data_IF_317645553245
#
_entry.id   IF_317645553245
#
_cell.length_a   1.000
_cell.length_b   1.000
_cell.length_c   1.000
_cell.angle_alpha   90.00
_cell.angle_beta   90.00
_cell.angle_gamma   90.00
#
_symmetry.space_group_name_H-M   'P 1'
#
loop_
_entity.id
_entity.type
_entity.pdbx_description
1 polymer ?
#
# COMPACT_ATOMS: atom_id res chain seq x y z
N UNK A 1 14.38 -17.16 -2.76
CA UNK A 1 14.31 -17.25 -1.17
C UNK A 1 12.88 -17.43 -0.84
N UNK A 2 12.83 -18.81 0.09
CA UNK A 2 11.89 -18.89 1.19
C UNK A 2 11.85 -18.47 2.26
N UNK A 3 10.96 -17.35 2.92
CA UNK A 3 10.94 -16.90 4.37
C UNK A 3 10.19 -17.86 4.94
N UNK A 4 10.48 -17.93 6.19
CA UNK A 4 9.84 -18.50 7.28
C UNK A 4 8.68 -17.59 7.79
N UNK A 5 7.63 -17.85 7.53
CA UNK A 5 6.50 -16.22 8.33
C UNK A 5 6.66 -16.84 9.30
N UNK A 6 6.36 -18.14 9.75
CA UNK A 6 5.74 -18.66 11.09
C UNK A 6 6.64 -17.65 12.12
N UNK A 7 8.29 -18.44 11.46
CA UNK A 7 9.24 -18.21 12.79
C UNK A 7 9.45 -16.26 12.99
N UNK A 8 8.96 -16.04 11.87
CA UNK A 8 8.98 -14.11 11.68
C UNK A 8 7.71 -13.73 12.99
N UNK A 9 6.56 -14.16 12.69
CA UNK A 9 5.31 -13.93 13.63
C UNK A 9 5.76 -14.35 15.02
N UNK A 10 5.98 -15.60 15.42
CA UNK A 10 6.60 -15.65 16.64
C UNK A 10 7.38 -14.82 17.51
N UNK A 11 8.83 -14.25 16.36
CA UNK A 11 9.62 -13.53 16.60
C UNK A 11 9.17 -12.45 17.42
N UNK A 12 8.51 -12.19 16.10
CA UNK A 12 7.47 -10.34 16.50
C UNK A 12 5.98 -10.03 17.75
N UNK A 13 5.71 -11.66 18.26
CA UNK A 13 5.14 -11.67 19.04
C UNK A 13 5.70 -11.58 20.68
N UNK A 14 6.75 -11.91 20.80
CA UNK A 14 7.89 -12.08 21.38
C UNK A 14 8.13 -10.72 21.80
N UNK A 15 8.32 -9.73 20.74
CA UNK A 15 9.64 -8.27 20.54
C UNK A 15 8.75 -7.06 20.82
N UNK A 16 7.28 -7.04 20.49
CA UNK A 16 6.04 -6.16 20.55
C UNK A 16 4.94 -6.05 21.55
N UNK A 17 4.57 -4.94 21.50
CA UNK A 17 3.68 -5.36 22.01
C UNK A 17 2.27 -6.15 21.96
N UNK A 18 1.35 -5.92 22.72
CA UNK A 18 -0.13 -6.51 21.78
C UNK A 18 -0.46 -5.81 20.62
N UNK A 19 -0.90 -4.41 21.20
CA UNK A 19 -1.49 -3.14 19.92
C UNK A 19 -0.21 -3.26 18.82
N UNK A 20 1.03 -3.08 18.49
CA UNK A 20 1.80 -3.16 17.81
C UNK A 20 2.11 -4.48 17.18
N UNK A 21 1.78 -5.48 17.38
CA UNK A 21 1.32 -7.05 16.83
C UNK A 21 0.47 -7.01 16.25
N UNK A 22 -0.35 -6.82 16.52
CA UNK A 22 -1.92 -6.77 15.68
C UNK A 22 -1.60 -5.79 14.43
N UNK A 23 -1.42 -4.59 14.87
CA UNK A 23 -1.36 -3.55 13.66
C UNK A 23 -0.03 -4.00 12.92
N UNK A 24 0.80 -5.14 13.23
CA UNK A 24 2.13 -5.20 12.14
C UNK A 24 1.65 -6.39 11.41
N UNK A 25 0.40 -7.39 11.68
CA UNK A 25 -0.23 -8.17 11.26
C UNK A 25 -1.19 -7.56 10.45
N UNK A 26 -1.81 -6.25 10.52
CA UNK A 26 -2.86 -5.56 9.62
C UNK A 26 -2.49 -4.86 8.68
N UNK A 27 -1.22 -4.45 8.73
CA UNK A 27 -0.16 -3.98 7.82
C UNK A 27 0.07 -4.73 6.62
N UNK A 28 0.69 -6.66 7.53
CA UNK A 28 1.03 -7.62 6.58
C UNK A 28 -0.04 -8.34 5.45
N UNK A 29 -1.24 -8.06 6.10
CA UNK A 29 -2.39 -8.38 5.22
C UNK A 29 -2.61 -7.55 4.63
N UNK A 30 -3.07 -6.24 4.63
CA UNK A 30 -3.02 -5.07 4.26
C UNK A 30 -2.16 -5.11 2.52
N UNK A 31 -0.64 -5.09 3.09
CA UNK A 31 0.04 -5.23 2.07
C UNK A 31 -0.07 -6.46 1.10
N UNK A 32 0.30 -7.72 1.34
CA UNK A 32 -0.59 -8.42 0.70
C UNK A 32 -1.61 -8.25 -0.31
N UNK A 33 -2.83 -7.62 0.62
CA UNK A 33 -3.96 -6.94 -0.57
C UNK A 33 -3.68 -6.24 -1.94
N UNK A 34 -2.82 -5.12 -1.14
CA UNK A 34 -2.47 -4.54 -2.60
C UNK A 34 -1.89 -4.93 -3.29
N UNK A 35 -0.43 -5.89 -2.94
CA UNK A 35 0.04 -6.64 -3.94
C UNK A 35 -0.79 -7.51 -4.80
N UNK A 36 -1.15 -7.94 -4.90
CA UNK A 36 -2.45 -9.10 -5.27
C UNK A 36 -3.16 -8.26 -6.25
N UNK A 37 -3.50 -6.82 -5.94
CA UNK A 37 -4.23 -5.61 -6.86
C UNK A 37 -3.11 -5.19 -7.60
N UNK A 38 -2.24 -4.53 -7.48
CA UNK A 38 -0.72 -4.22 -8.33
C UNK A 38 -0.48 -5.38 -9.20
N UNK A 39 -0.17 -6.39 -9.21
CA UNK A 39 0.84 -7.87 -9.76
C UNK A 39 2.33 -7.27 -8.88
N UNK A 40 2.22 -6.92 -7.41
CA UNK A 40 3.66 -7.21 -6.81
C UNK A 40 3.94 -8.57 -6.04
N UNK A 41 4.80 -8.99 -5.84
CA UNK A 41 5.30 -10.08 -5.34
C UNK A 41 4.57 -10.04 -3.50
N UNK A 42 3.67 -11.64 -3.52
CA UNK A 42 2.56 -11.57 -2.53
C UNK A 42 3.59 -11.34 -1.18
N UNK A 43 4.51 -12.63 -1.57
CA UNK A 43 5.83 -12.92 0.28
C UNK A 43 6.32 -11.65 0.49
N UNK A 44 6.72 -11.27 -0.47
CA UNK A 44 7.73 -9.77 -0.17
C UNK A 44 6.86 -8.86 0.14
N UNK A 45 5.32 -8.67 -0.35
CA UNK A 45 4.77 -7.90 0.91
C UNK A 45 4.56 -7.97 1.81
N UNK A 46 4.01 -9.61 2.08
CA UNK A 46 3.98 -10.30 3.68
C UNK A 46 5.08 -9.68 4.52
N UNK A 47 6.18 -10.20 4.28
CA UNK A 47 7.45 -9.87 4.43
C UNK A 47 7.90 -8.54 4.91
N UNK A 48 8.00 -7.58 4.54
CA UNK A 48 8.06 -6.21 3.97
C UNK A 48 6.93 -5.41 5.42
N UNK A 49 6.26 -6.12 4.67
CA UNK A 49 4.61 -5.91 6.31
C UNK A 49 5.15 -5.95 7.51
N UNK A 50 5.53 -7.53 7.80
CA UNK A 50 5.95 -8.06 9.17
C UNK A 50 6.60 -7.41 9.70
N UNK A 51 8.41 -7.07 8.84
CA UNK A 51 9.36 -6.03 9.47
C UNK A 51 9.30 -4.91 9.44
N UNK A 52 8.39 -3.98 8.63
CA UNK A 52 8.79 -2.34 8.99
C UNK A 52 8.55 -2.02 10.27
N UNK A 53 7.50 -2.65 11.49
CA UNK A 53 7.96 -1.92 12.28
C UNK A 53 8.65 -3.04 13.71
N UNK A 54 9.87 -3.99 13.05
CA UNK A 54 10.30 -4.63 14.13
C UNK A 54 10.76 -3.88 15.31
N UNK A 55 11.67 -2.67 14.91
CA UNK A 55 12.23 -1.88 15.96
C UNK A 55 11.35 -1.10 16.50
N UNK A 56 10.08 -0.98 16.16
CA UNK A 56 9.19 0.10 16.91
C UNK A 56 9.10 0.06 18.21
N UNK A 57 9.13 -0.59 18.94
CA UNK A 57 8.98 -1.30 20.91
C UNK A 57 10.33 -0.52 21.22
N UNK A 58 11.38 -0.60 20.77
CA UNK A 58 12.62 -0.38 21.38
C UNK A 58 12.59 1.30 21.90
N UNK A 59 13.15 1.10 22.86
CA UNK A 59 13.25 2.82 23.70
C UNK A 59 13.84 3.45 22.74
N UNK A 60 13.74 4.49 22.76
CA UNK A 60 14.34 5.79 21.80
C UNK A 60 15.92 5.85 21.99
N UNK A 61 16.19 6.19 23.25
CA UNK A 61 17.79 6.18 23.65
C UNK A 61 18.69 4.97 23.68
N UNK A 62 17.90 3.97 23.24
CA UNK A 62 18.31 2.32 23.01
C UNK A 62 18.22 2.36 21.64
N UNK A 63 17.34 2.88 20.45
CA UNK A 63 17.18 3.10 19.21
C UNK A 63 18.64 3.65 18.84
N UNK A 64 19.22 4.93 19.70
CA UNK A 64 19.91 5.86 19.18
C UNK A 64 21.61 5.01 19.52
N UNK A 65 21.52 4.58 20.20
CA UNK A 65 23.00 3.67 21.03
C UNK A 65 23.06 2.65 20.14
N UNK A 66 22.26 1.85 19.52
CA UNK A 66 22.21 0.59 18.75
C UNK A 66 22.73 1.50 17.32
N UNK A 67 21.91 2.74 16.80
CA UNK A 67 22.27 2.96 15.50
C UNK A 67 23.54 3.02 15.47
N UNK A 68 24.17 4.13 16.72
CA UNK A 68 25.24 4.18 16.45
C UNK A 68 27.03 3.44 17.06
N UNK A 69 26.44 2.15 17.51
CA UNK A 69 27.04 0.82 17.52
C UNK A 69 27.22 0.39 16.09
N UNK A 70 25.91 0.40 15.45
CA UNK A 70 26.31 -0.84 14.42
C UNK A 70 26.95 0.37 12.79
N UNK A 71 26.74 1.21 13.31
CA UNK A 71 27.19 2.83 11.90
C UNK A 71 26.16 2.61 11.11
N UNK A 72 25.05 2.41 11.72
CA UNK A 72 24.37 3.32 10.94
C UNK A 72 24.22 4.72 10.65
N UNK A 73 23.74 5.04 9.53
CA UNK A 73 23.94 6.94 9.40
C UNK A 73 22.78 7.11 9.74
N UNK A 74 22.30 8.20 11.00
CA UNK A 74 21.74 9.00 11.57
C UNK A 74 21.39 10.54 11.13
N UNK A 75 20.56 11.55 10.55
CA UNK A 75 20.69 12.37 10.66
C UNK A 75 20.21 13.63 11.79
N UNK A 76 20.69 14.99 11.47
CA UNK A 76 20.35 15.45 12.89
C UNK A 76 19.62 15.73 13.54
N UNK A 77 17.61 15.64 12.14
CA UNK A 77 16.75 15.36 12.99
C UNK A 77 16.22 13.93 13.61
N UNK A 78 17.22 12.84 13.52
CA UNK A 78 17.01 12.07 13.66
C UNK A 78 17.47 11.13 15.14
N UNK A 79 18.55 12.62 15.45
CA UNK A 79 19.17 12.84 16.86
C UNK A 79 18.23 13.04 17.66
N UNK A 80 17.63 14.17 16.95
CA UNK A 80 16.35 14.87 17.94
C UNK A 80 15.19 14.55 18.27
N UNK A 81 14.92 13.37 17.30
CA UNK A 81 14.01 12.76 16.97
C UNK A 81 13.87 10.97 16.91
N UNK A 82 14.80 10.50 18.01
CA UNK A 82 15.11 9.07 17.76
C UNK A 82 13.94 7.95 17.73
N UNK A 83 12.76 8.44 17.61
CA UNK A 83 11.87 7.15 17.40
C UNK A 83 11.74 7.52 15.36
N UNK A 84 12.14 8.16 14.89
CA UNK A 84 12.26 7.72 13.44
C UNK A 84 13.43 6.94 13.09
N UNK A 85 14.09 6.64 14.37
CA UNK A 85 15.56 5.43 13.49
C UNK A 85 15.01 3.94 13.61
N UNK A 86 13.52 3.51 13.87
CA UNK A 86 13.09 2.15 13.69
C UNK A 86 13.07 1.61 12.60
N UNK A 87 13.04 2.39 11.61
CA UNK A 87 13.23 1.87 10.25
C UNK A 87 14.36 1.51 10.19
N UNK A 88 15.43 2.62 10.00
CA UNK A 88 16.36 2.26 9.90
C UNK A 88 17.21 0.88 10.68
N UNK A 89 16.88 0.88 12.11
CA UNK A 89 17.00 0.00 12.96
C UNK A 89 16.45 -1.47 12.66
N UNK A 90 15.31 -1.57 12.48
CA UNK A 90 14.32 -1.98 11.38
C UNK A 90 14.88 -2.92 10.23
N UNK A 91 15.00 -2.22 8.99
CA UNK A 91 16.11 -2.99 8.09
C UNK A 91 17.12 -3.05 8.30
N UNK A 92 18.25 -2.89 9.57
CA UNK A 92 19.37 -3.69 9.85
C UNK A 92 18.87 -4.86 10.48
N UNK A 93 17.69 -4.84 10.91
CA UNK A 93 17.49 -6.15 12.02
C UNK A 93 16.59 -7.29 10.98
N UNK A 94 15.88 -6.73 9.66
CA UNK A 94 16.03 -7.49 9.10
C UNK A 94 17.04 -8.27 8.43
N UNK A 95 17.61 -7.46 8.03
CA UNK A 95 19.17 -8.46 7.69
C UNK A 95 19.96 -9.25 8.48
N UNK A 96 19.69 -8.99 9.78
CA UNK A 96 20.88 -9.65 10.74
C UNK A 96 20.27 -10.57 11.54
N UNK A 97 18.48 -10.47 11.70
CA UNK A 97 18.32 -11.26 12.30
C UNK A 97 17.24 -12.20 11.87
N UNK A 98 16.73 -11.49 11.11
CA UNK A 98 15.57 -12.54 10.02
C UNK A 98 16.07 -13.05 8.73
N UNK A 99 17.44 -13.12 8.26
CA UNK A 99 17.93 -13.43 6.82
C UNK A 99 17.49 -12.46 5.73
N UNK A 100 16.90 -11.65 5.74
CA UNK A 100 16.20 -11.27 4.74
C UNK A 100 17.60 -9.89 4.06
N UNK A 101 17.95 -9.93 2.47
CA UNK A 101 18.78 -9.40 1.85
C UNK A 101 18.02 -8.90 0.68
N UNK A 102 17.07 -9.18 0.27
CA UNK A 102 16.30 -8.77 -0.68
C UNK A 102 16.12 -6.98 -0.54
N UNK A 103 16.47 -6.54 -1.28
CA UNK A 103 16.79 -4.44 -1.72
C UNK A 103 15.48 -4.01 -2.05
N UNK A 104 14.65 -4.65 -2.36
CA UNK A 104 12.96 -4.25 -2.30
C UNK A 104 12.48 -4.43 -0.55
N UNK A 105 12.52 -5.28 -0.37
CA UNK A 105 11.93 -5.49 1.28
C UNK A 105 12.88 -4.75 2.13
N UNK A 106 14.02 -4.46 2.06
CA UNK A 106 14.74 -3.23 2.86
C UNK A 106 14.27 -2.12 2.77
N UNK A 107 14.23 -1.50 1.17
CA UNK A 107 14.09 -0.15 1.12
C UNK A 107 12.46 0.07 1.31
N UNK A 108 11.92 -1.03 1.55
CA UNK A 108 10.08 -0.77 1.75
C UNK A 108 10.49 -0.97 3.55
N UNK A 109 11.04 -1.40 4.16
CA UNK A 109 11.28 -1.48 5.48
C UNK A 109 11.88 0.31 5.75
N UNK A 110 12.80 0.48 5.00
CA UNK A 110 13.58 1.92 5.23
C UNK A 110 12.89 3.13 5.45
N UNK A 111 11.72 3.21 4.16
CA UNK A 111 10.94 4.11 3.45
C UNK A 111 9.62 4.47 4.18
N UNK A 112 9.17 3.22 4.85
CA UNK A 112 7.50 3.36 5.21
C UNK A 112 7.40 4.18 6.11
N UNK A 113 8.08 5.14 6.74
CA UNK A 113 7.81 6.16 7.94
C UNK A 113 7.70 7.35 6.91
N UNK A 114 8.78 8.24 6.63
CA UNK A 114 8.96 9.37 5.64
C UNK A 114 8.54 9.38 4.17
N UNK A 115 8.38 8.03 3.48
CA UNK A 115 8.40 8.01 2.32
C UNK A 115 9.92 8.13 1.53
N UNK A 116 9.64 8.28 -0.02
CA UNK A 116 10.96 9.12 -0.31
C UNK A 116 10.46 9.51 -2.11
N UNK A 117 11.02 10.22 -2.85
CA UNK A 117 10.47 10.42 -3.83
C UNK A 117 11.09 9.05 -5.20
N UNK A 118 10.25 8.87 -5.70
CA UNK A 118 10.32 7.73 -6.81
C UNK A 118 10.07 5.88 -6.12
N UNK A 119 9.19 6.00 -4.93
CA UNK A 119 9.01 4.77 -4.72
C UNK A 119 8.87 3.69 -5.49
N UNK A 120 9.47 2.65 -5.40
CA UNK A 120 9.56 1.17 -5.65
C UNK A 120 7.85 0.84 -5.46
N UNK A 121 7.24 -0.07 -6.39
CA UNK A 121 5.90 -0.37 -6.16
C UNK A 121 6.05 -0.98 -5.13
N UNK A 122 6.40 -1.91 -4.54
CA UNK A 122 7.02 -1.96 -2.99
C UNK A 122 6.60 -1.26 -2.01
N UNK A 123 7.57 -0.34 -2.24
CA UNK A 123 7.89 0.57 -1.09
C UNK A 123 6.68 1.51 -0.90
N UNK A 124 5.53 1.85 -2.11
CA UNK A 124 4.75 2.60 -1.82
C UNK A 124 3.28 1.31 -1.45
N UNK A 125 3.09 0.21 -1.60
CA UNK A 125 2.18 -0.76 -1.07
C UNK A 125 2.39 -0.88 0.54
N UNK A 126 3.77 -0.68 1.17
CA UNK A 126 3.96 -0.80 2.44
C UNK A 126 3.89 0.25 3.18
N UNK A 127 4.52 1.23 2.52
CA UNK A 127 3.63 2.77 3.10
C UNK A 127 2.54 3.10 3.29
N UNK A 128 1.73 2.96 2.10
CA UNK A 128 0.06 2.97 2.04
C UNK A 128 -0.40 1.86 3.59
N UNK A 129 -0.43 0.54 3.23
CA UNK A 129 -0.45 -0.42 4.29
C UNK A 129 -0.35 -0.28 5.67
N UNK A 130 1.01 0.37 6.15
CA UNK A 130 1.14 0.78 7.20
C UNK A 130 -0.13 2.31 7.67
N UNK A 131 -0.30 3.35 6.66
CA UNK A 131 -1.79 4.40 6.82
C UNK A 131 -2.58 3.56 7.11
N UNK A 132 -3.47 2.88 6.02
CA UNK A 132 -4.71 2.39 5.67
C UNK A 132 -4.98 1.08 6.85
N UNK A 133 -4.25 0.35 7.40
CA UNK A 133 -4.75 -1.19 7.97
C UNK A 133 -5.78 -0.62 8.44
N UNK A 134 -6.84 -1.88 8.87
CA UNK A 134 -8.12 -2.23 9.29
C UNK A 134 -7.96 -1.73 10.82
N UNK A 135 -7.04 -1.72 11.91
CA UNK A 135 -6.80 -1.18 12.85
C UNK A 135 -6.60 0.08 13.02
N UNK A 136 -6.11 1.02 11.66
CA UNK A 136 -6.20 2.76 12.28
C UNK A 136 -7.53 3.28 11.98
N UNK A 137 -7.37 4.04 13.06
CA UNK A 137 -9.00 5.25 12.95
C UNK A 137 -8.78 6.24 14.00
N UNK A 138 -7.40 6.63 13.48
CA UNK A 138 -7.03 8.19 13.66
C UNK A 138 -7.07 9.03 12.67
N UNK A 139 -6.41 8.92 11.67
CA UNK A 139 -6.48 9.88 10.54
C UNK A 139 -7.89 9.74 9.92
N UNK A 140 -8.08 11.37 9.57
CA UNK A 140 -9.20 11.95 8.81
C UNK A 140 -9.12 11.32 7.68
N UNK A 141 -11.07 10.95 6.71
CA UNK A 141 -10.43 10.53 5.55
C UNK A 141 -9.86 9.03 5.20
N UNK A 142 -9.97 8.10 6.39
CA UNK A 142 -9.41 7.15 6.16
C UNK A 142 -9.94 5.73 4.91
N UNK A 143 -11.36 6.29 5.08
CA UNK A 143 -12.48 5.35 4.49
C UNK A 143 -12.60 6.13 2.85
N UNK A 144 -11.74 6.94 2.61
CA UNK A 144 -12.01 7.59 1.07
C UNK A 144 -10.15 7.11 0.68
N UNK A 145 -9.85 7.21 1.35
CA UNK A 145 -7.79 6.88 1.06
C UNK A 145 -7.86 5.28 0.72
N UNK A 146 -8.54 4.71 1.69
CA UNK A 146 -8.61 2.87 1.67
C UNK A 146 -9.08 2.78 0.25
N UNK A 147 -10.13 3.44 -0.33
CA UNK A 147 -10.66 3.58 -1.61
C UNK A 147 -9.51 3.79 -2.78
N UNK A 148 -9.05 4.38 -2.39
CA UNK A 148 -7.84 4.96 -3.18
C UNK A 148 -6.72 4.30 -3.60
N UNK A 149 -6.43 3.98 -2.30
CA UNK A 149 -5.42 3.10 -2.69
C UNK A 149 -5.79 1.55 -3.45
N UNK A 150 -6.92 1.23 -3.51
CA UNK A 150 -6.87 -0.14 -4.48
C UNK A 150 -7.17 0.31 -5.95
N UNK A 151 -7.60 1.58 -5.80
CA UNK A 151 -7.75 2.35 -7.28
C UNK A 151 -6.52 3.27 -7.97
N UNK A 152 -5.82 3.62 -7.50
CA UNK A 152 -4.68 4.56 -7.81
C UNK A 152 -3.33 4.80 -7.01
N UNK A 153 -2.76 4.22 -6.88
CA UNK A 153 -1.70 3.87 -5.56
C UNK A 153 -0.63 4.77 -5.22
N UNK A 154 -0.33 5.63 -6.53
CA UNK A 154 0.46 7.02 -6.43
C UNK A 154 -0.38 8.11 -5.74
N UNK A 155 -1.97 8.54 -6.07
CA UNK A 155 -2.86 9.41 -5.45
C UNK A 155 -3.29 9.33 -4.17
N UNK A 156 -2.85 7.65 -3.75
CA UNK A 156 -3.24 7.49 -1.99
C UNK A 156 -1.43 7.57 -1.35
N UNK A 157 -0.51 7.84 -1.95
CA UNK A 157 0.71 8.22 -1.73
C UNK A 157 0.61 9.45 -1.57
N UNK A 158 0.46 10.37 -2.56
CA UNK A 158 0.44 11.61 -2.41
C UNK A 158 -0.65 12.05 -1.30
N UNK A 159 -1.26 11.92 -0.90
CA UNK A 159 -2.81 12.34 0.15
C UNK A 159 -2.34 12.02 1.14
N UNK A 160 -1.72 10.60 1.31
CA UNK A 160 -0.78 10.47 2.90
C UNK A 160 0.44 11.48 3.18
N UNK A 161 1.17 11.63 2.26
CA UNK A 161 2.07 12.93 2.36
C UNK A 161 1.38 13.69 2.81
N UNK A 162 0.70 14.58 1.79
CA UNK A 162 0.05 15.81 1.92
C UNK A 162 -0.89 16.05 3.68
N UNK A 163 -1.69 14.91 3.94
CA UNK A 163 -2.15 14.93 5.27
C UNK A 163 -1.36 14.53 6.34
N UNK A 164 0.13 14.20 6.45
CA UNK A 164 0.75 14.06 7.00
C UNK A 164 1.87 15.16 7.30
N UNK A 165 2.02 16.32 6.35
CA UNK A 165 3.23 17.43 6.38
C UNK A 165 2.26 18.35 6.96
N UNK A 166 0.60 18.29 6.77
CA UNK A 166 0.04 19.27 7.16
C UNK A 166 -0.37 18.97 9.01
N UNK A 167 -0.55 17.85 9.31
CA UNK A 167 -0.86 17.33 10.28
C UNK A 167 1.00 17.82 11.23
N UNK A 168 2.23 17.54 10.92
CA UNK A 168 3.18 17.72 11.32
C UNK A 168 3.76 19.17 11.13
N UNK A 169 3.24 20.26 10.80
CA UNK A 169 3.06 21.78 10.18
C UNK A 169 2.62 21.95 11.83
N UNK A 170 1.47 21.45 12.03
CA UNK A 170 0.64 21.85 12.87
C UNK A 170 1.19 21.76 14.50
N UNK A 171 2.35 20.18 14.65
CA UNK A 171 2.47 19.85 15.67
C UNK A 171 3.99 19.77 16.53
N UNK A 172 4.58 20.13 15.14
CA UNK A 172 6.29 19.71 15.86
C UNK A 172 7.35 20.94 14.85
N UNK A 173 6.94 21.43 14.28
CA UNK A 173 7.86 23.01 13.14
C UNK A 173 8.62 22.30 12.43
N UNK A 174 9.73 21.07 12.74
CA UNK A 174 10.31 20.58 11.90
C UNK A 174 10.00 19.27 11.00
N UNK A 175 9.82 19.03 10.23
CA UNK A 175 9.91 17.92 9.09
C UNK A 175 10.73 17.47 8.67
N UNK A 176 10.82 16.20 8.28
CA UNK A 176 11.70 15.35 7.76
C UNK A 176 11.88 15.43 6.30
N UNK A 177 13.03 15.92 5.83
CA UNK A 177 13.33 16.66 4.71
C UNK A 177 12.96 15.39 3.59
N UNK A 178 13.43 14.10 3.75
CA UNK A 178 12.47 12.63 2.88
C UNK A 178 11.51 13.08 2.88
N UNK A 179 10.04 13.50 4.31
CA UNK A 179 8.76 13.30 3.62
C UNK A 179 8.34 14.65 2.45
N UNK A 180 8.91 15.69 3.03
CA UNK A 180 9.15 16.91 2.13
C UNK A 180 9.14 16.56 0.37
N UNK A 181 10.24 16.34 0.07
CA UNK A 181 11.06 15.43 -0.80
C UNK A 181 9.41 14.95 -1.47
N UNK A 182 9.49 13.63 -1.10
CA UNK A 182 8.53 13.15 -1.23
C UNK A 182 7.19 13.45 -1.35
N UNK A 183 6.88 13.85 -0.57
CA UNK A 183 5.31 14.84 -1.42
C UNK A 183 5.73 15.83 -2.49
N UNK A 184 6.80 16.74 -2.60
CA UNK A 184 6.86 17.16 -3.72
C UNK A 184 6.98 16.39 -5.11
N UNK A 185 8.06 15.14 -4.88
CA UNK A 185 8.09 14.42 -6.09
C UNK A 185 6.26 13.94 -6.70
N UNK A 186 5.36 13.05 -5.52
CA UNK A 186 3.97 12.67 -5.56
C UNK A 186 3.49 13.98 -6.18
N UNK A 187 3.30 15.10 -5.52
CA UNK A 187 2.88 16.38 -6.17
C UNK A 187 2.81 16.78 -7.75
N UNK A 188 3.90 16.71 -7.95
CA UNK A 188 4.29 17.06 -9.62
C UNK A 188 3.95 15.38 -10.37
N UNK A 189 3.87 14.58 -10.50
CA UNK A 189 3.55 13.58 -10.50
C UNK A 189 2.09 13.12 -10.89
N UNK A 190 1.51 13.47 -10.22
CA UNK A 190 -0.08 13.89 -10.14
C UNK A 190 -0.69 14.73 -11.29
N UNK A 191 0.11 16.14 -10.73
CA UNK A 191 -0.06 17.54 -11.73
C UNK A 191 -0.35 16.87 -12.94
N UNK A 192 1.14 16.24 -13.41
CA UNK A 192 1.64 16.17 -14.77
C UNK A 192 0.55 15.21 -15.47
N UNK A 193 -0.13 13.82 -14.44
CA UNK A 193 -1.27 13.29 -14.95
C UNK A 193 -2.20 14.28 -15.47
N UNK A 194 -2.84 15.01 -15.21
CA UNK A 194 -3.91 15.92 -15.19
C UNK A 194 -4.11 16.67 -16.36
N UNK A 195 -2.93 17.21 -16.80
CA UNK A 195 -2.25 18.35 -17.58
C UNK A 195 -2.55 17.15 -19.26
N UNK A 196 -2.20 16.31 -19.28
CA UNK A 196 -2.04 15.22 -19.84
C UNK A 196 -3.36 14.68 -20.48
N UNK A 197 -4.21 14.44 -19.49
CA UNK A 197 -5.49 14.48 -19.87
C UNK A 197 -6.84 14.91 -20.57
N UNK A 198 -6.46 16.61 -20.30
CA UNK A 198 -6.72 17.48 -20.83
C UNK A 198 -6.08 17.91 -21.87
N UNK A 199 -5.26 17.84 -22.38
CA UNK A 199 -4.72 18.09 -23.85
C UNK A 199 -5.04 16.95 -24.92
N UNK A 200 -5.49 16.01 -24.46
CA UNK A 200 -6.07 14.33 -25.18
C UNK A 200 -7.73 15.31 -25.44
N UNK A 201 -8.21 16.06 -24.83
CA UNK A 201 -10.12 16.23 -24.85
C UNK A 201 -9.73 17.53 -25.75
N UNK A 202 -8.83 18.33 -26.18
CA UNK A 202 -8.63 19.70 -26.91
C UNK A 202 -8.24 18.88 -28.21
N UNK A 203 -7.65 17.58 -28.47
CA UNK A 203 -7.33 17.38 -30.03
C UNK A 203 -8.28 16.37 -30.79
N UNK A 204 -9.40 15.88 -30.10
CA UNK A 204 -10.73 15.59 -30.35
C UNK A 204 -12.03 16.93 -31.22
N UNK A 205 -11.60 17.42 -30.67
CA UNK A 205 -12.96 18.94 -31.18
C UNK A 205 -12.19 19.37 -32.36
N UNK A 206 -11.79 18.70 -33.30
CA UNK A 206 -11.24 19.70 -34.11
C UNK A 206 -10.80 18.80 -35.29
N UNK A 207 -11.65 17.60 -35.51
CA UNK A 207 -11.80 16.95 -36.82
C UNK A 207 -13.39 16.34 -36.60
N UNK A 208 -14.15 17.23 -37.19
CA UNK A 208 -15.75 17.34 -38.11
C UNK A 208 -15.88 18.12 -38.63
N UNK A 209 -14.90 18.40 -39.55
CA UNK A 209 -15.89 19.49 -40.85
C UNK A 209 -15.36 18.70 -41.95
N UNK A 210 -16.19 17.78 -42.46
CA UNK A 210 -16.39 17.17 -43.77
C UNK A 210 -17.60 17.90 -44.68
N UNK A 211 -17.20 18.01 -45.48
CA UNK A 211 -18.42 18.73 -46.51
C UNK A 211 -19.83 17.98 -46.80
N UNK A 212 -20.71 18.74 -46.46
CA UNK A 212 -22.22 17.89 -47.33
C UNK A 212 -21.67 18.35 -49.10
N UNK A 213 -22.19 17.47 -50.02
CA UNK A 213 -22.68 17.46 -51.15
C UNK A 213 -22.05 16.13 -51.89
N UNK A 214 -23.21 15.81 -52.92
CA UNK A 214 -23.45 15.05 -53.79
C UNK A 214 -24.62 13.59 -53.35
N UNK A 215 -25.41 13.61 -53.84
CA UNK A 215 -26.43 12.60 -53.86
C UNK A 215 -25.70 11.37 -54.99
N UNK A 216 -26.50 10.51 -54.37
CA UNK A 216 -27.20 9.50 -54.92
C UNK A 216 -28.30 8.30 -54.83
N UNK A 217 -29.39 8.64 -55.40
CA UNK A 217 -30.34 7.39 -55.26
C UNK A 217 -29.73 5.96 -56.04
N UNK A 218 -29.98 4.97 -54.92
CA UNK A 218 -30.81 3.88 -55.51
C UNK A 218 -31.27 3.22 -54.32
N UNK A 219 -32.48 2.83 -54.63
CA UNK A 219 -33.35 1.96 -53.97
C UNK A 219 -32.84 0.30 -54.28
N UNK A 220 -33.11 -0.71 -52.91
CA UNK A 220 -33.19 -2.05 -53.04
C UNK A 220 -33.64 -2.26 -51.37
N UNK A 221 -34.56 -3.57 -51.75
CA UNK A 221 -35.32 -4.04 -50.95
C UNK A 221 -34.44 -5.39 -50.61
N UNK A 222 -34.29 -5.77 -49.58
CA UNK A 222 -34.58 -7.46 -48.87
C UNK A 222 -35.13 -7.25 -47.54
N UNK A 223 -36.22 -7.68 -47.04
CA UNK A 223 -36.58 -8.92 -45.97
C UNK A 223 -35.65 -8.88 -44.51
N UNK A 224 -36.57 -9.13 -43.74
CA UNK A 224 -36.87 -9.71 -42.68
C UNK A 224 -36.41 -10.97 -42.63
N UNK A 225 -36.04 -11.47 -41.25
CA UNK A 225 -36.30 -12.85 -40.82
C UNK A 225 -35.52 -12.97 -39.30
N UNK A 226 -35.85 -13.10 -38.37
CA UNK A 226 -36.12 -14.36 -37.53
C UNK A 226 -34.78 -14.32 -36.52
N UNK A 227 -35.08 -14.22 -34.71
CA UNK A 227 -34.84 -15.20 -33.54
C UNK A 227 -34.14 -15.93 -33.49
N UNK A 228 -33.49 -15.77 -32.68
CA UNK A 228 -32.60 -16.24 -31.82
C UNK A 228 -32.72 -16.02 -30.29
N UNK A 229 -33.55 -16.19 -29.14
CA UNK A 229 -33.59 -16.37 -27.74
C UNK A 229 -32.12 -17.89 -27.31
N UNK A 230 -31.80 -17.73 -26.51
CA UNK A 230 -31.41 -19.02 -25.67
C UNK A 230 -30.92 -18.22 -24.39
N UNK A 231 -31.24 -17.98 -23.68
CA UNK A 231 -31.35 -18.09 -22.17
C UNK A 231 -30.88 -19.38 -21.99
N UNK A 232 -29.75 -19.01 -20.42
CA UNK A 232 -28.90 -20.46 -20.18
C UNK A 232 -29.18 -19.63 -18.36
N UNK A 233 -30.06 -20.01 -18.03
CA UNK A 233 -30.02 -20.46 -16.56
C UNK A 233 -28.99 -21.31 -15.95
N UNK A 234 -27.73 -20.69 -15.06
CA UNK A 234 -27.21 -22.06 -13.93
C UNK A 234 -28.00 -21.86 -13.01
N UNK A 235 -28.41 -23.10 -12.92
CA UNK A 235 -29.31 -23.58 -10.78
C UNK A 235 -28.26 -23.52 -10.35
N UNK A 236 -28.16 -23.19 -8.88
CA UNK A 236 -27.50 -23.78 -8.31
C UNK A 236 -28.27 -24.51 -6.85
N UNK A 237 -27.77 -26.08 -7.24
CA UNK A 237 -28.34 -26.89 -6.67
C UNK A 237 -27.94 -26.06 -4.75
N UNK A 238 -28.84 -26.41 -4.20
CA UNK A 238 -28.73 -26.09 -2.32
C UNK A 238 -29.16 -27.67 -2.22
N UNK A 239 -28.08 -28.20 -2.27
CA UNK A 239 -28.01 -29.61 -0.68
C UNK A 239 -26.61 -29.71 -0.51
N UNK A 240 -26.49 -29.88 0.98
CA UNK A 240 -25.45 -30.11 1.90
C UNK A 240 -26.11 -30.10 3.31
N UNK A 241 -26.79 -31.48 3.73
CA UNK A 241 -27.58 -32.10 4.96
C UNK A 241 -26.90 -31.99 5.96
N UNK A 242 -27.16 -31.17 7.33
CA UNK A 242 -26.80 -31.70 8.87
C UNK A 242 -26.10 -32.59 9.73
N UNK A 243 -25.40 -32.82 10.55
CA UNK A 243 -25.05 -33.29 11.03
C UNK A 243 -24.14 -33.66 11.91
N UNK A 244 -23.15 -32.94 12.62
CA UNK A 244 -22.79 -33.74 13.99
C UNK A 244 -22.22 -32.88 15.18
N UNK A 245 -22.91 -32.87 15.58
CA UNK A 245 -22.60 -32.84 17.24
C UNK A 245 -21.84 -33.11 17.70
N UNK A 246 -20.28 -32.42 18.30
CA UNK A 246 -19.12 -33.37 19.37
C UNK A 246 -19.28 -32.81 20.45
N UNK A 247 -19.79 -33.23 21.54
CA UNK A 247 -19.38 -33.13 22.75
C UNK A 247 -17.69 -32.72 23.37
N UNK A 248 -17.59 -31.55 24.08
CA UNK A 248 -16.44 -31.60 24.51
C UNK A 248 -16.58 -31.96 25.95
N UNK A 249 -16.67 -32.71 26.47
CA UNK A 249 -15.94 -33.26 27.92
C UNK A 249 -14.92 -32.61 28.77
N UNK A 250 -15.33 -31.82 29.70
CA UNK A 250 -14.22 -30.94 30.70
C UNK A 250 -13.10 -32.15 31.30
N UNK A 251 -11.99 -32.27 31.50
CA UNK A 251 -11.18 -32.68 32.97
C UNK A 251 -10.22 -32.34 33.07
N UNK A 252 -10.12 -31.74 33.86
CA UNK A 252 -8.85 -31.51 35.28
C UNK A 252 -7.74 -30.91 34.45
#
# INVERSE_FOLDING_TARGET
MEYDIDKIKQSLRRKLDNYRYEHTIGVAYTATSLAMRYGEDIKKAEVAGLLHDCAKCIPDDKKLAKCIKHKINITDIEKERPYLLHSKLGAFYAMKKYDVYDKDIINSILNHTTGCPNMTLLEKIVFVADYIEPGRNKAKNLDEIRKIAFEDLDMAVYIILRDTLDYLSKKTGNIDDMTQKAYEYYSNLIANRDDNCNQKDDSCSKEDSCNKDDSCNKEDSCNKDDSCKKESSCNIDDSCNKNNSCNIESKE
#
